data_IF_391476870545
#
_entry.id   IF_391476870545
#
_cell.length_a   1.000
_cell.length_b   1.000
_cell.length_c   1.000
_cell.angle_alpha   90.00
_cell.angle_beta   90.00
_cell.angle_gamma   90.00
#
_symmetry.space_group_name_H-M   'P 1'
#
loop_
_entity.id
_entity.type
_entity.pdbx_description
1 polymer ?
#
# COMPACT_ATOMS: atom_id res chain seq x y z
N UNK A 1 80.45 -38.99 -51.30
CA UNK A 1 78.75 -39.17 -50.84
C UNK A 1 78.43 -38.77 -49.78
N UNK A 2 77.64 -37.40 -49.77
CA UNK A 2 76.95 -36.55 -48.71
C UNK A 2 75.87 -37.14 -48.43
N UNK A 3 75.88 -37.60 -46.78
CA UNK A 3 74.44 -38.10 -46.10
C UNK A 3 73.92 -36.57 -45.87
N UNK A 4 72.93 -36.94 -47.02
CA UNK A 4 71.90 -35.64 -46.56
C UNK A 4 71.18 -35.54 -45.07
N UNK A 5 71.50 -35.41 -43.91
CA UNK A 5 70.56 -35.01 -42.87
C UNK A 5 69.32 -34.10 -43.06
N UNK A 6 68.46 -34.72 -42.90
CA UNK A 6 66.71 -34.60 -42.86
C UNK A 6 66.58 -33.46 -41.86
N UNK A 7 66.84 -32.40 -41.83
CA UNK A 7 66.40 -31.70 -40.86
C UNK A 7 64.75 -31.56 -40.55
N UNK A 8 64.77 -31.84 -38.85
CA UNK A 8 62.94 -31.97 -38.35
C UNK A 8 62.80 -30.96 -38.53
N UNK A 9 61.03 -31.26 -39.14
CA UNK A 9 60.32 -30.00 -39.68
C UNK A 9 59.96 -29.57 -38.37
N UNK A 10 59.59 -28.30 -38.35
CA UNK A 10 59.16 -26.99 -37.40
C UNK A 10 57.75 -27.58 -36.96
N UNK A 11 58.11 -27.79 -35.56
CA UNK A 11 57.06 -28.05 -34.67
C UNK A 11 55.95 -27.12 -34.45
N UNK A 12 54.61 -26.67 -34.93
CA UNK A 12 53.14 -26.10 -34.85
C UNK A 12 53.13 -25.80 -33.63
N UNK A 13 53.11 -25.10 -32.29
CA UNK A 13 52.74 -24.62 -31.28
C UNK A 13 51.28 -23.67 -32.18
N UNK A 14 50.37 -24.64 -30.39
CA UNK A 14 49.40 -23.44 -30.38
C UNK A 14 49.23 -22.23 -29.84
N UNK A 15 48.38 -21.28 -30.04
CA UNK A 15 48.91 -20.03 -29.49
C UNK A 15 47.78 -19.90 -28.03
N UNK A 16 47.89 -19.85 -26.87
CA UNK A 16 47.51 -19.96 -25.31
C UNK A 16 46.37 -18.93 -25.36
N UNK A 17 46.59 -17.74 -26.38
CA UNK A 17 45.91 -16.63 -26.18
C UNK A 17 44.57 -16.44 -27.30
N UNK A 18 44.74 -17.36 -28.11
CA UNK A 18 43.63 -17.41 -28.94
C UNK A 18 43.10 -19.29 -28.36
N UNK A 19 43.27 -20.01 -28.20
CA UNK A 19 43.05 -21.28 -27.88
C UNK A 19 41.96 -21.41 -26.76
N UNK A 20 40.67 -21.77 -27.26
CA UNK A 20 39.70 -21.84 -26.38
C UNK A 20 40.44 -22.59 -25.27
N UNK A 21 39.52 -22.21 -24.09
CA UNK A 21 39.34 -22.99 -22.70
C UNK A 21 38.74 -24.88 -22.43
N UNK A 22 37.39 -24.32 -22.90
CA UNK A 22 36.17 -25.32 -22.93
C UNK A 22 35.92 -25.76 -24.73
N UNK A 23 36.30 -27.36 -25.11
CA UNK A 23 35.50 -27.48 -25.98
C UNK A 23 34.19 -28.34 -25.76
N UNK A 24 33.12 -28.25 -26.41
CA UNK A 24 32.17 -28.78 -26.22
C UNK A 24 31.79 -29.19 -27.60
N UNK A 25 31.27 -30.21 -28.30
CA UNK A 25 30.78 -31.02 -29.33
C UNK A 25 28.90 -31.49 -29.07
N UNK A 26 28.49 -31.07 -29.78
CA UNK A 26 26.74 -30.78 -29.55
C UNK A 26 26.74 -32.04 -30.82
N UNK A 27 26.05 -33.21 -30.85
CA UNK A 27 25.42 -33.95 -32.03
C UNK A 27 24.53 -34.73 -32.20
N UNK A 28 23.52 -34.26 -33.12
CA UNK A 28 21.84 -34.31 -33.68
C UNK A 28 21.88 -34.64 -34.86
N UNK A 29 20.74 -35.68 -34.76
CA UNK A 29 20.10 -35.78 -36.23
C UNK A 29 20.04 -34.35 -37.13
N UNK A 30 19.81 -35.02 -38.35
CA UNK A 30 19.91 -33.55 -39.47
C UNK A 30 18.00 -33.58 -39.39
N UNK A 31 17.59 -34.97 -39.15
CA UNK A 31 15.99 -34.87 -39.15
C UNK A 31 15.49 -33.81 -37.50
N UNK A 32 16.26 -33.80 -36.05
CA UNK A 32 15.93 -32.91 -35.16
C UNK A 32 16.49 -32.08 -35.05
N UNK A 33 17.23 -31.42 -36.10
CA UNK A 33 17.67 -30.25 -36.16
C UNK A 33 17.00 -29.77 -37.36
N UNK A 34 16.38 -30.06 -38.44
CA UNK A 34 15.30 -29.52 -39.13
C UNK A 34 14.16 -29.97 -38.61
N UNK A 35 13.52 -29.93 -37.55
CA UNK A 35 12.38 -29.81 -36.74
C UNK A 35 12.43 -28.22 -35.87
N UNK A 36 13.91 -28.36 -35.14
CA UNK A 36 14.26 -27.42 -34.39
C UNK A 36 13.85 -26.05 -35.24
N UNK A 37 15.11 -25.71 -36.42
CA UNK A 37 14.96 -24.80 -36.86
C UNK A 37 13.12 -24.49 -37.87
N UNK A 38 12.29 -25.48 -38.23
CA UNK A 38 11.04 -24.70 -38.63
C UNK A 38 10.45 -24.67 -37.73
N UNK A 39 10.56 -25.46 -36.50
CA UNK A 39 9.41 -24.74 -35.24
C UNK A 39 9.75 -23.58 -34.96
N UNK A 40 10.61 -22.87 -35.13
CA UNK A 40 11.35 -21.45 -34.89
C UNK A 40 12.32 -21.46 -33.47
N UNK A 41 12.08 -23.18 -32.90
CA UNK A 41 12.95 -23.00 -31.72
C UNK A 41 14.03 -22.83 -31.72
N UNK A 42 14.95 -22.46 -32.72
CA UNK A 42 16.41 -22.79 -33.24
C UNK A 42 16.57 -21.36 -34.34
N UNK A 43 17.50 -20.44 -34.41
CA UNK A 43 17.88 -19.22 -35.16
C UNK A 43 18.80 -20.49 -36.35
N UNK A 44 18.29 -20.24 -37.96
CA UNK A 44 19.25 -20.91 -39.11
C UNK A 44 18.80 -20.41 -40.18
N UNK A 45 18.82 -21.46 -41.20
CA UNK A 45 18.39 -21.06 -42.51
C UNK A 45 17.19 -21.30 -42.77
N UNK A 46 16.61 -20.58 -43.36
CA UNK A 46 15.15 -20.30 -43.53
C UNK A 46 14.22 -21.27 -44.66
N UNK A 47 15.45 -21.83 -44.99
CA UNK A 47 14.91 -22.85 -46.67
C UNK A 47 15.80 -23.99 -46.49
N UNK A 48 15.13 -25.48 -46.99
CA UNK A 48 15.60 -26.91 -46.15
C UNK A 48 16.87 -26.79 -47.29
N UNK A 49 16.91 -26.19 -48.80
CA UNK A 49 18.23 -26.33 -49.46
C UNK A 49 19.61 -25.52 -48.71
N UNK A 50 18.72 -24.36 -48.16
CA UNK A 50 20.15 -23.67 -47.48
C UNK A 50 20.22 -24.31 -46.20
N UNK A 51 20.11 -25.28 -45.78
CA UNK A 51 20.32 -25.80 -44.36
C UNK A 51 21.10 -27.25 -45.26
N UNK A 52 20.74 -28.20 -46.07
CA UNK A 52 21.59 -29.15 -46.69
C UNK A 52 22.83 -28.47 -47.26
N UNK A 53 23.12 -27.38 -48.04
CA UNK A 53 23.72 -26.74 -48.23
C UNK A 53 25.25 -26.78 -46.98
N UNK A 54 24.56 -25.89 -45.87
CA UNK A 54 25.15 -25.75 -44.52
C UNK A 54 25.91 -26.75 -44.03
N UNK A 55 25.00 -28.77 -43.98
CA UNK A 55 25.38 -29.46 -43.50
C UNK A 55 26.36 -29.76 -43.93
N UNK A 56 26.92 -29.88 -45.00
CA UNK A 56 27.45 -30.14 -46.38
C UNK A 56 28.98 -29.23 -46.24
N UNK A 57 29.08 -28.26 -45.63
CA UNK A 57 29.94 -27.51 -45.50
C UNK A 57 30.34 -27.92 -44.19
N UNK A 58 29.78 -27.69 -43.15
CA UNK A 58 29.89 -28.36 -42.11
C UNK A 58 30.80 -29.81 -41.60
N UNK A 59 30.35 -30.34 -42.43
CA UNK A 59 30.70 -31.63 -42.66
C UNK A 59 32.09 -31.99 -43.15
N UNK A 60 32.11 -31.42 -44.72
CA UNK A 60 33.46 -31.42 -45.21
C UNK A 60 34.42 -30.69 -43.93
N UNK A 61 34.00 -29.56 -43.44
CA UNK A 61 35.35 -28.47 -42.83
C UNK A 61 35.37 -29.01 -41.33
N UNK A 62 34.96 -30.18 -40.50
CA UNK A 62 34.59 -30.61 -39.47
C UNK A 62 34.93 -31.93 -39.03
N UNK A 63 34.14 -32.51 -39.80
CA UNK A 63 34.10 -34.12 -39.95
C UNK A 63 35.22 -34.74 -41.03
N UNK A 64 36.43 -35.02 -40.83
CA UNK A 64 37.71 -36.08 -41.36
C UNK A 64 36.94 -36.76 -42.68
N UNK A 65 36.36 -36.25 -44.19
CA UNK A 65 36.46 -37.34 -45.02
C UNK A 65 38.07 -37.92 -45.99
N UNK A 66 39.06 -36.57 -45.75
CA UNK A 66 40.12 -36.77 -46.25
C UNK A 66 41.54 -37.53 -45.66
N UNK A 67 41.14 -37.68 -44.26
CA UNK A 67 42.17 -38.37 -43.20
C UNK A 67 42.69 -37.23 -42.60
N UNK A 68 42.23 -36.27 -42.29
CA UNK A 68 43.29 -35.39 -41.50
C UNK A 68 42.48 -34.99 -40.44
N UNK A 69 43.04 -34.60 -39.00
CA UNK A 69 42.30 -34.90 -37.86
C UNK A 69 41.16 -33.79 -37.98
N UNK A 70 39.89 -34.18 -37.48
CA UNK A 70 38.71 -33.78 -37.14
C UNK A 70 38.94 -32.53 -36.42
N UNK A 71 37.94 -31.74 -36.18
CA UNK A 71 38.26 -30.43 -35.10
C UNK A 71 38.19 -31.26 -33.50
N UNK A 72 37.40 -31.86 -33.54
CA UNK A 72 37.40 -32.40 -32.63
C UNK A 72 39.17 -32.92 -31.93
N UNK A 73 39.29 -33.63 -32.91
CA UNK A 73 40.37 -34.49 -32.48
C UNK A 73 41.48 -33.52 -32.55
N UNK A 74 41.59 -32.54 -33.76
CA UNK A 74 42.81 -31.68 -33.58
C UNK A 74 43.21 -30.93 -31.91
N UNK A 75 41.41 -30.71 -31.35
CA UNK A 75 41.84 -30.11 -30.42
C UNK A 75 42.10 -31.10 -29.00
N UNK A 76 41.59 -32.52 -29.66
CA UNK A 76 41.98 -33.73 -28.16
C UNK A 76 43.78 -33.83 -28.30
N UNK A 77 44.11 -34.08 -29.76
CA UNK A 77 45.40 -34.16 -29.87
C UNK A 77 46.50 -33.24 -30.09
N UNK A 78 46.49 -32.64 -30.69
CA UNK A 78 47.41 -31.25 -30.66
C UNK A 78 47.47 -30.33 -29.67
N UNK A 79 46.44 -29.74 -29.62
CA UNK A 79 45.62 -28.82 -28.18
C UNK A 79 46.05 -29.65 -26.98
N UNK A 80 45.71 -31.00 -26.99
CA UNK A 80 45.73 -31.47 -24.97
C UNK A 80 44.47 -31.09 -24.51
N UNK A 81 43.28 -30.62 -25.39
CA UNK A 81 42.27 -30.20 -24.24
C UNK A 81 40.77 -30.97 -24.62
N UNK A 82 40.64 -31.54 -23.03
CA UNK A 82 39.28 -32.57 -22.76
C UNK A 82 38.15 -32.33 -23.64
N UNK A 83 37.68 -32.58 -24.81
CA UNK A 83 36.85 -32.17 -25.63
C UNK A 83 35.76 -33.41 -25.22
N UNK A 84 34.44 -32.60 -24.64
CA UNK A 84 33.20 -32.86 -24.44
C UNK A 84 32.32 -33.15 -25.20
N UNK A 85 31.71 -34.41 -25.38
CA UNK A 85 30.63 -34.87 -26.53
C UNK A 85 29.77 -35.34 -26.01
N UNK A 86 28.35 -34.75 -26.45
CA UNK A 86 27.00 -34.26 -25.85
C UNK A 86 26.40 -34.74 -27.30
N UNK A 87 25.34 -36.18 -27.13
CA UNK A 87 23.95 -36.47 -28.20
C UNK A 87 23.09 -35.96 -27.56
N UNK A 88 22.58 -34.59 -28.37
CA UNK A 88 21.29 -34.07 -28.11
C UNK A 88 19.92 -34.48 -28.51
N UNK A 89 20.10 -35.72 -29.10
CA UNK A 89 18.82 -36.72 -29.65
C UNK A 89 18.37 -37.66 -28.55
N UNK A 90 19.32 -37.79 -27.26
CA UNK A 90 19.54 -39.22 -26.59
C UNK A 90 19.59 -38.25 -25.14
N UNK A 91 20.34 -36.79 -24.55
CA UNK A 91 20.28 -36.21 -23.34
C UNK A 91 19.45 -35.52 -23.55
N UNK A 92 18.56 -35.11 -22.26
CA UNK A 92 17.72 -34.41 -22.17
C UNK A 92 18.29 -33.14 -22.01
N UNK A 93 17.75 -31.51 -22.01
CA UNK A 93 18.48 -30.55 -21.98
C UNK A 93 19.03 -30.32 -20.26
N UNK A 94 18.48 -30.91 -19.92
CA UNK A 94 18.82 -30.56 -18.32
C UNK A 94 20.01 -31.80 -17.77
N UNK A 95 20.06 -32.85 -18.37
CA UNK A 95 21.13 -33.95 -18.49
C UNK A 95 22.69 -33.27 -19.65
N UNK A 96 22.39 -32.68 -20.66
CA UNK A 96 23.48 -31.67 -21.50
C UNK A 96 23.73 -30.48 -20.41
N UNK A 97 22.70 -29.78 -19.81
CA UNK A 97 23.23 -28.91 -19.01
C UNK A 97 24.30 -28.73 -17.57
N UNK A 98 23.87 -30.34 -17.10
CA UNK A 98 24.63 -30.86 -16.46
C UNK A 98 26.07 -31.50 -16.76
N UNK A 99 26.30 -31.73 -17.70
CA UNK A 99 27.30 -32.65 -18.31
C UNK A 99 28.18 -31.28 -18.37
N UNK A 100 27.53 -30.34 -19.20
CA UNK A 100 28.65 -28.98 -19.32
C UNK A 100 29.00 -28.39 -18.06
N UNK A 101 27.78 -28.30 -17.12
CA UNK A 101 28.20 -27.54 -15.81
C UNK A 101 29.32 -28.29 -15.42
N UNK A 102 29.52 -29.50 -15.02
CA UNK A 102 30.39 -30.68 -14.15
C UNK A 102 31.76 -30.26 -15.38
N UNK A 103 31.61 -30.30 -16.59
CA UNK A 103 32.75 -30.26 -16.93
C UNK A 103 33.10 -28.86 -17.42
N UNK A 104 32.51 -27.65 -16.75
CA UNK A 104 33.11 -26.51 -16.74
C UNK A 104 33.56 -26.14 -15.57
N UNK A 105 33.43 -26.30 -14.29
CA UNK A 105 33.89 -26.57 -12.81
C UNK A 105 34.65 -27.30 -12.66
N UNK A 106 34.82 -28.29 -13.36
CA UNK A 106 36.49 -29.46 -13.53
C UNK A 106 37.39 -28.89 -13.44
N UNK A 107 37.55 -27.78 -14.21
CA UNK A 107 38.84 -26.80 -14.68
C UNK A 107 38.93 -25.74 -13.57
N UNK A 108 37.86 -25.15 -12.52
CA UNK A 108 37.91 -24.43 -12.12
C UNK A 108 36.56 -23.40 -11.08
N UNK A 109 36.72 -22.77 -10.30
CA UNK A 109 35.13 -21.97 -9.57
C UNK A 109 35.03 -20.84 -10.93
N UNK A 110 33.82 -20.85 -11.43
CA UNK A 110 33.42 -19.77 -12.47
C UNK A 110 32.87 -18.87 -11.69
N UNK A 111 32.60 -17.54 -11.64
CA UNK A 111 32.83 -16.77 -11.04
C UNK A 111 31.29 -15.75 -11.98
N UNK A 112 30.06 -16.30 -11.72
CA UNK A 112 28.91 -15.24 -12.00
C UNK A 112 28.91 -13.93 -11.63
N UNK A 113 28.71 -13.32 -12.41
CA UNK A 113 29.15 -11.76 -12.28
C UNK A 113 28.01 -11.20 -12.31
N UNK A 114 26.48 -12.05 -11.98
CA UNK A 114 24.94 -11.27 -11.60
C UNK A 114 25.34 -11.31 -9.75
N UNK A 115 23.95 -10.71 -9.65
CA UNK A 115 23.18 -10.13 -8.76
C UNK A 115 22.91 -11.72 -7.96
N UNK A 116 23.54 -11.91 -6.40
CA UNK A 116 23.92 -13.00 -5.88
C UNK A 116 22.37 -13.10 -5.45
N UNK A 117 21.64 -14.49 -5.16
CA UNK A 117 20.45 -14.44 -5.02
C UNK A 117 19.83 -13.79 -3.75
N UNK A 118 20.86 -14.00 -2.69
CA UNK A 118 20.23 -13.18 -1.15
C UNK A 118 20.68 -11.65 -1.34
N UNK A 119 21.61 -10.73 -2.31
CA UNK A 119 20.91 -9.64 -2.75
C UNK A 119 19.51 -9.57 -3.03
N UNK A 120 19.20 -10.23 -3.90
CA UNK A 120 18.01 -9.83 -4.62
C UNK A 120 16.58 -10.58 -3.60
N UNK A 121 16.84 -11.22 -2.81
CA UNK A 121 15.59 -11.80 -1.42
C UNK A 121 15.66 -10.56 -0.49
N UNK A 122 17.04 -10.14 0.10
CA UNK A 122 16.69 -8.85 0.36
C UNK A 122 15.95 -7.33 0.00
N UNK A 123 16.47 -7.11 -1.02
CA UNK A 123 15.67 -6.34 -2.08
C UNK A 123 13.92 -6.53 -1.95
N UNK A 124 13.88 -7.78 -2.00
CA UNK A 124 12.18 -7.76 -2.40
C UNK A 124 12.00 -7.90 -0.91
N UNK A 125 12.37 -8.27 0.27
CA UNK A 125 11.89 -8.12 1.71
C UNK A 125 11.51 -6.14 2.12
N UNK A 126 12.95 -6.16 1.47
CA UNK A 126 13.05 -4.54 1.87
C UNK A 126 11.36 -4.12 1.05
N UNK A 127 11.37 -4.11 0.11
CA UNK A 127 10.00 -3.91 -1.06
C UNK A 127 8.93 -3.89 -0.32
N UNK A 128 8.59 -5.52 0.36
CA UNK A 128 7.39 -5.82 0.69
C UNK A 128 7.40 -4.84 1.95
N UNK A 129 8.48 -4.85 2.76
CA UNK A 129 8.41 -4.08 4.41
C UNK A 129 7.97 -2.58 4.16
N UNK A 130 8.26 -2.38 2.93
CA UNK A 130 7.97 -0.69 2.60
C UNK A 130 6.75 -0.18 1.98
N UNK A 131 5.95 -1.82 1.39
CA UNK A 131 4.78 -1.37 0.90
C UNK A 131 3.50 -1.96 2.11
N UNK A 132 3.68 -2.77 2.91
CA UNK A 132 2.76 -2.73 4.39
C UNK A 132 3.43 -1.62 5.24
N UNK A 133 4.40 -0.67 5.73
CA UNK A 133 3.60 0.36 6.19
C UNK A 133 3.41 1.41 5.60
N UNK A 134 3.19 1.68 4.13
CA UNK A 134 2.35 2.53 3.51
C UNK A 134 0.50 2.62 3.08
N UNK A 135 0.91 0.78 3.69
CA UNK A 135 -0.85 0.40 3.74
C UNK A 135 -1.72 0.76 5.07
N UNK A 136 -0.30 0.80 6.19
CA UNK A 136 -0.80 1.18 7.89
C UNK A 136 -0.82 2.06 7.68
N UNK A 137 0.15 2.86 7.11
CA UNK A 137 -0.30 4.16 7.14
C UNK A 137 -1.75 4.81 6.44
N UNK A 138 -1.93 4.42 5.77
CA UNK A 138 -3.21 4.30 4.72
C UNK A 138 -4.32 4.37 5.69
N UNK A 139 -4.62 3.40 6.48
CA UNK A 139 -5.20 2.42 7.06
C UNK A 139 -5.22 3.67 8.29
N UNK A 140 -3.97 4.34 9.22
CA UNK A 140 -4.65 4.58 10.29
C UNK A 140 -4.89 6.11 9.48
N UNK A 141 -4.85 6.85 8.86
CA UNK A 141 -5.46 8.16 7.99
C UNK A 141 -6.94 7.89 8.08
N UNK A 142 -7.12 6.57 7.30
CA UNK A 142 -8.42 6.22 7.04
C UNK A 142 -9.58 6.32 8.72
N UNK A 143 -8.63 5.31 9.64
CA UNK A 143 -9.05 5.38 10.43
C UNK A 143 -9.46 6.86 11.71
N UNK A 144 -8.40 7.72 11.33
CA UNK A 144 -8.39 8.96 12.18
C UNK A 144 -9.57 9.66 11.72
N UNK A 145 -9.32 9.55 9.77
CA UNK A 145 -10.34 10.84 9.43
C UNK A 145 -11.68 10.11 9.54
N UNK A 146 -12.20 9.07 9.73
CA UNK A 146 -13.55 8.43 9.92
C UNK A 146 -13.89 8.90 11.65
N UNK A 147 -12.84 8.68 12.28
CA UNK A 147 -13.39 9.06 14.11
C UNK A 147 -13.52 10.26 14.07
N UNK A 148 -12.49 11.49 13.09
CA UNK A 148 -12.90 13.03 13.45
C UNK A 148 -14.15 13.32 12.36
N UNK A 149 -14.22 12.70 11.93
CA UNK A 149 -15.65 12.82 10.98
C UNK A 149 -16.73 12.09 12.02
N UNK A 150 -16.78 11.52 12.82
CA UNK A 150 -18.05 11.03 13.43
C UNK A 150 -18.27 12.50 14.83
N UNK A 151 -16.67 12.29 15.55
CA UNK A 151 -16.60 13.17 16.62
C UNK A 151 -17.43 14.67 15.86
N UNK A 152 -17.24 15.25 14.74
CA UNK A 152 -17.87 16.69 14.16
C UNK A 152 -19.38 16.41 13.92
N UNK A 153 -19.67 15.01 13.06
CA UNK A 153 -21.03 14.70 13.74
C UNK A 153 -21.67 14.93 14.65
N UNK A 154 -21.47 14.53 15.76
CA UNK A 154 -21.94 14.55 17.16
C UNK A 154 -21.94 15.69 17.82
N UNK A 155 -20.54 16.44 17.94
CA UNK A 155 -21.20 17.64 18.06
C UNK A 155 -21.58 18.96 17.59
N UNK A 156 -22.31 18.39 16.26
CA UNK A 156 -23.24 19.03 15.25
C UNK A 156 -24.78 18.61 16.03
N UNK A 157 -24.40 17.33 16.01
CA UNK A 157 -25.89 17.02 16.76
C UNK A 157 -26.66 17.05 18.33
N UNK A 158 -25.43 17.22 18.68
CA UNK A 158 -25.61 17.94 20.00
C UNK A 158 -25.61 19.41 20.31
N UNK A 159 -25.21 20.07 19.33
CA UNK A 159 -25.27 21.79 19.30
C UNK A 159 -26.74 21.77 19.08
N UNK A 160 -26.97 20.92 17.71
CA UNK A 160 -28.03 21.35 17.02
C UNK A 160 -29.72 20.43 17.88
N UNK A 161 -29.10 19.81 18.94
CA UNK A 161 -30.13 19.64 20.36
C UNK A 161 -30.57 20.57 21.30
N UNK A 162 -29.08 20.84 21.54
CA UNK A 162 -29.28 22.46 22.61
C UNK A 162 -29.68 23.21 22.30
N UNK A 163 -29.75 23.43 20.89
CA UNK A 163 -30.66 24.77 20.35
C UNK A 163 -31.80 24.40 20.09
N UNK A 164 -32.27 23.03 20.31
CA UNK A 164 -34.14 22.79 20.09
C UNK A 164 -34.81 22.68 20.99
N UNK A 165 -33.73 22.93 22.92
CA UNK A 165 -33.96 22.63 24.13
C UNK A 165 -34.20 24.06 24.19
N UNK A 166 -33.37 24.72 24.20
CA UNK A 166 -33.61 26.10 24.37
C UNK A 166 -34.80 26.93 23.57
N UNK A 167 -34.92 26.74 22.31
CA UNK A 167 -36.01 27.42 21.79
C UNK A 167 -37.07 26.28 22.77
N UNK A 168 -37.31 25.72 23.11
CA UNK A 168 -38.23 24.80 24.07
C UNK A 168 -38.58 25.36 25.09
N UNK A 169 -37.35 25.29 26.12
CA UNK A 169 -37.57 26.59 27.49
C UNK A 169 -38.02 27.92 26.85
N UNK A 170 -37.69 28.84 26.32
CA UNK A 170 -37.81 29.78 25.95
C UNK A 170 -39.47 29.84 25.26
N UNK A 171 -40.03 29.09 24.97
CA UNK A 171 -41.00 28.91 24.79
C UNK A 171 -42.18 28.78 25.54
N UNK A 172 -41.86 27.47 26.56
CA UNK A 172 -42.27 27.43 27.78
C UNK A 172 -42.51 28.28 29.10
N UNK A 173 -41.48 29.31 28.92
CA UNK A 173 -41.22 30.86 29.54
C UNK A 173 -42.00 31.33 29.15
N UNK A 174 -42.67 31.96 28.08
CA UNK A 174 -42.82 32.89 27.54
C UNK A 174 -44.55 32.71 27.76
N UNK A 175 -45.01 31.49 27.40
CA UNK A 175 -46.23 30.47 27.64
C UNK A 175 -46.80 30.62 29.33
N UNK A 176 -45.65 30.67 30.31
CA UNK A 176 -46.26 31.00 31.63
C UNK A 176 -46.17 32.16 32.26
N UNK A 177 -45.42 32.96 31.53
CA UNK A 177 -45.07 34.36 31.58
C UNK A 177 -47.03 34.97 31.28
N UNK A 178 -47.25 34.58 29.70
CA UNK A 178 -48.43 35.01 29.69
C UNK A 178 -49.30 34.46 30.57
N UNK A 179 -49.66 33.32 30.99
CA UNK A 179 -50.41 32.33 31.84
C UNK A 179 -50.53 33.68 33.10
N UNK A 180 -49.34 34.03 33.83
CA UNK A 180 -49.35 34.58 34.72
C UNK A 180 -49.61 36.23 34.77
N UNK A 181 -49.93 36.86 34.11
CA UNK A 181 -50.29 38.08 33.04
C UNK A 181 -51.69 38.70 33.87
N UNK A 182 -52.42 37.56 33.81
CA UNK A 182 -53.64 38.76 34.38
C UNK A 182 -53.83 38.45 35.58
N UNK A 183 -52.94 37.40 36.13
CA UNK A 183 -52.83 37.77 37.89
C UNK A 183 -51.82 38.94 38.40
N UNK A 184 -50.72 39.02 37.53
CA UNK A 184 -49.82 39.93 37.71
C UNK A 184 -50.43 41.14 37.82
N UNK A 185 -51.49 41.63 36.73
CA UNK A 185 -51.91 42.36 36.40
C UNK A 185 -52.94 43.01 37.33
N UNK A 186 -53.93 41.68 38.10
CA UNK A 186 -54.66 42.26 38.90
C UNK A 186 -53.74 42.41 40.66
N UNK A 187 -53.14 42.11 40.66
CA UNK A 187 -52.03 42.31 41.57
C UNK A 187 -51.06 43.54 41.77
N UNK A 188 -51.49 43.98 40.44
CA UNK A 188 -50.45 45.63 40.55
C UNK A 188 -51.48 46.15 40.31
N UNK A 189 -52.69 46.52 40.25
CA UNK A 189 -53.73 47.27 40.07
C UNK A 189 -54.83 47.50 41.76
N UNK A 190 -54.45 46.16 42.00
CA UNK A 190 -55.41 46.02 43.13
C UNK A 190 -54.62 45.95 44.61
N UNK A 191 -53.84 45.22 44.58
CA UNK A 191 -52.95 44.38 45.95
C UNK A 191 -51.98 45.45 46.30
N UNK A 192 -51.22 45.60 45.45
CA UNK A 192 -49.58 46.43 45.48
C UNK A 192 -49.70 47.82 45.86
N UNK A 193 -50.78 48.64 45.43
CA UNK A 193 -50.98 49.87 45.70
C UNK A 193 -50.77 50.01 47.20
N UNK A 194 -52.15 49.43 47.53
CA UNK A 194 -52.42 49.41 49.32
C UNK A 194 -51.31 48.90 50.05
N UNK A 195 -51.07 47.94 49.59
CA UNK A 195 -49.61 46.86 50.36
C UNK A 195 -48.49 48.03 50.29
N UNK A 196 -48.21 48.50 49.31
CA UNK A 196 -47.06 49.56 49.26
C UNK A 196 -47.10 50.72 50.04
N UNK A 197 -48.28 51.28 50.52
CA UNK A 197 -48.81 52.14 50.89
C UNK A 197 -48.67 51.60 52.42
N UNK A 198 -48.53 50.70 52.94
CA UNK A 198 -48.48 50.23 54.50
C UNK A 198 -47.44 49.43 54.79
N UNK A 199 -46.78 49.34 54.06
CA UNK A 199 -45.70 48.49 54.36
C UNK A 199 -44.46 50.07 54.52
N UNK A 200 -44.91 51.31 53.38
CA UNK A 200 -44.33 52.56 53.86
C UNK A 200 -44.04 53.18 55.16
N UNK A 201 -45.76 52.95 55.56
CA UNK A 201 -46.15 53.62 57.27
C UNK A 201 -45.30 52.29 58.69
N UNK A 202 -45.17 51.10 58.30
CA UNK A 202 -44.73 50.07 58.92
C UNK A 202 -43.29 50.66 59.14
N UNK A 203 -42.52 50.82 57.54
CA UNK A 203 -41.09 51.05 57.96
C UNK A 203 -40.92 52.43 58.28
N UNK A 204 -41.93 53.72 58.52
CA UNK A 204 -41.89 54.93 59.14
C UNK A 204 -41.90 54.72 60.73
N UNK A 205 -43.13 53.92 60.88
CA UNK A 205 -43.51 53.99 62.69
C UNK A 205 -43.00 52.51 63.57
N UNK A 206 -42.37 51.71 62.59
CA UNK A 206 -41.42 51.07 63.48
C UNK A 206 -42.02 50.25 64.20
N UNK A 207 -43.51 49.66 64.28
CA UNK A 207 -43.77 49.02 65.51
C UNK A 207 -43.38 47.66 65.82
N UNK A 208 -43.55 47.24 67.56
CA UNK A 208 -42.96 46.16 68.09
C UNK A 208 -43.26 44.54 67.09
N UNK A 209 -44.92 44.91 66.43
CA UNK A 209 -45.35 43.87 65.90
C UNK A 209 -45.98 44.31 64.11
N UNK A 210 -44.68 44.86 63.38
CA UNK A 210 -44.59 44.50 62.23
C UNK A 210 -46.21 44.30 61.41
N UNK A 211 -45.98 43.06 60.98
CA UNK A 211 -47.01 41.89 60.85
C UNK A 211 -48.41 42.17 60.96
N UNK A 212 -48.84 42.46 62.72
CA UNK A 212 -50.60 42.75 62.84
C UNK A 212 -50.54 43.97 62.40
N UNK A 213 -49.88 45.28 62.83
CA UNK A 213 -49.86 46.62 62.32
C UNK A 213 -50.31 46.64 60.65
N UNK A 214 -49.74 45.97 59.78
CA UNK A 214 -49.72 45.77 58.40
C UNK A 214 -51.21 45.23 58.12
N UNK A 215 -51.49 44.00 58.82
CA UNK A 215 -53.21 43.65 58.85
C UNK A 215 -53.92 44.48 59.34
N UNK A 216 -53.86 45.22 60.25
CA UNK A 216 -54.97 46.10 60.75
C UNK A 216 -55.06 46.87 59.69
N UNK A 217 -53.81 47.63 59.13
CA UNK A 217 -54.05 48.96 58.21
C UNK A 217 -54.35 48.54 56.73
N UNK A 218 -54.56 46.78 56.57
CA UNK A 218 -54.98 46.55 55.20
C UNK A 218 -56.55 46.07 55.61
N UNK A 219 -57.03 46.07 57.03
CA UNK A 219 -58.50 45.88 57.00
C UNK A 219 -58.69 47.21 57.30
N UNK A 220 -58.52 48.03 57.74
CA UNK A 220 -59.24 49.04 57.67
C UNK A 220 -59.43 50.12 56.47
N UNK A 221 -58.13 49.95 55.52
CA UNK A 221 -58.53 50.26 54.21
C UNK A 221 -59.68 49.40 53.22
N UNK A 222 -59.89 47.88 53.99
CA UNK A 222 -60.61 47.43 52.87
C UNK A 222 -62.11 48.03 53.61
N UNK A 223 -62.39 47.97 54.38
CA UNK A 223 -63.59 48.65 55.30
C UNK A 223 -64.29 50.39 54.49
N UNK A 224 -62.74 51.26 53.98
CA UNK A 224 -62.92 52.29 53.41
C UNK A 224 -63.74 52.05 52.12
N UNK A 225 -62.84 51.15 51.15
CA UNK A 225 -63.05 50.76 50.10
C UNK A 225 -65.06 50.33 49.63
N UNK A 226 -64.79 49.22 50.49
CA UNK A 226 -66.50 48.72 50.44
C UNK A 226 -67.74 50.00 50.79
N UNK A 227 -67.29 51.25 51.97
CA UNK A 227 -67.85 52.12 52.07
C UNK A 227 -68.02 53.21 50.52
N UNK A 228 -67.18 53.37 49.93
CA UNK A 228 -67.12 54.14 48.96
C UNK A 228 -67.89 53.72 48.03
N UNK A 229 -68.07 52.23 47.51
CA UNK A 229 -67.74 51.34 46.29
C UNK A 229 -69.78 51.39 46.70
N UNK A 230 -70.34 51.04 47.85
CA UNK A 230 -71.72 51.19 47.92
C UNK A 230 -72.34 52.64 48.22
N UNK A 231 -71.77 53.49 48.22
CA UNK A 231 -72.03 54.89 47.93
C UNK A 231 -72.08 54.70 46.06
N UNK A 232 -71.12 54.57 45.45
CA UNK A 232 -71.16 54.65 44.03
C UNK A 232 -72.63 53.87 43.30
N UNK A 233 -72.61 52.79 44.17
CA UNK A 233 -73.77 52.12 43.34
C UNK A 233 -75.25 52.78 43.86
N UNK A 234 -75.99 53.72 44.70
CA UNK A 234 -76.85 54.33 44.50
C UNK A 234 -76.78 55.44 43.83
#
# INVERSE_FOLDING_TARGET
EEEDEENPKPQRKLNPAISPEFVVTLASTEANCKRRLFTGAARGPMTEEEFLQKTTEYRRANLAEDGSPGTSEFFKEIAGLRVLHIDADKDDEEEAFRLISVYLESNGQLFNYLRSEEELAREKEEELARLERLEDERKARETQAREAAEERLREKTAADEAKRRQVIADSEATLLENEALPLRQYLMGYVVPTLSEGLSQVCREQPEDPIEFLAQYLFAHAQDIEASLAEARN
#
